data_IF_635706299004
#
_entry.id   IF_635706299004
#
_cell.length_a   1.000
_cell.length_b   1.000
_cell.length_c   1.000
_cell.angle_alpha   90.00
_cell.angle_beta   90.00
_cell.angle_gamma   90.00
#
_symmetry.space_group_name_H-M   'P 1'
#
loop_
_entity.id
_entity.type
_entity.pdbx_description
1 polymer ?
#
# COMPACT_ATOMS: atom_id res chain seq x y z
N UNK A 1 92.45 -15.41 9.97
CA UNK A 1 93.51 -15.33 10.47
C UNK A 1 93.49 -15.39 12.12
N UNK A 2 93.54 -16.47 13.03
CA UNK A 2 93.60 -16.26 14.53
C UNK A 2 92.54 -15.76 14.73
N UNK A 3 91.81 -16.52 15.91
CA UNK A 3 91.65 -16.56 17.44
C UNK A 3 90.80 -16.03 18.22
N UNK A 4 90.50 -16.52 18.85
CA UNK A 4 89.93 -16.18 20.50
C UNK A 4 90.24 -14.75 21.35
N UNK A 5 89.63 -14.38 22.66
CA UNK A 5 87.96 -14.99 22.85
C UNK A 5 88.10 -12.93 23.37
N UNK A 6 87.47 -12.49 24.16
CA UNK A 6 87.47 -12.63 25.58
C UNK A 6 85.73 -12.47 26.39
N UNK A 7 85.50 -12.12 27.58
CA UNK A 7 84.30 -11.98 28.24
C UNK A 7 84.33 -10.85 29.08
N UNK A 8 82.92 -10.77 29.89
CA UNK A 8 82.73 -9.40 31.05
C UNK A 8 81.96 -8.36 30.31
N UNK A 9 81.32 -7.83 30.97
CA UNK A 9 80.20 -7.72 32.35
C UNK A 9 79.07 -7.23 31.96
N UNK A 10 77.89 -7.21 33.42
CA UNK A 10 77.16 -6.11 33.34
C UNK A 10 77.27 -5.67 35.28
N UNK A 11 76.52 -4.78 35.89
CA UNK A 11 74.93 -4.80 36.03
C UNK A 11 74.28 -3.68 36.53
N UNK A 12 73.15 -3.35 36.57
CA UNK A 12 72.35 -2.68 37.84
C UNK A 12 71.81 -1.16 37.57
N UNK A 13 70.27 -1.09 37.68
CA UNK A 13 69.91 -0.85 39.20
C UNK A 13 69.97 1.00 39.45
N UNK A 14 68.69 2.01 39.88
CA UNK A 14 67.86 1.67 40.80
C UNK A 14 66.44 2.45 40.14
N UNK A 15 65.62 2.31 40.65
CA UNK A 15 64.37 2.92 41.88
C UNK A 15 64.64 4.20 42.35
N UNK A 16 64.11 5.20 42.50
CA UNK A 16 62.86 4.85 43.48
C UNK A 16 61.85 6.28 43.41
N UNK A 17 60.11 6.18 43.73
CA UNK A 17 59.84 7.07 45.06
C UNK A 17 59.30 8.14 44.01
N UNK A 18 57.71 8.12 44.64
CA UNK A 18 57.25 9.14 45.20
C UNK A 18 55.98 10.46 44.36
N UNK A 19 54.78 10.18 45.05
CA UNK A 19 53.48 11.06 45.28
C UNK A 19 53.91 12.48 46.06
N UNK A 20 53.12 13.38 46.61
CA UNK A 20 52.05 13.84 45.85
C UNK A 20 51.78 15.20 45.72
N UNK A 21 50.64 15.94 45.15
CA UNK A 21 50.00 17.20 45.96
C UNK A 21 48.53 17.58 44.88
N UNK A 22 47.78 18.30 45.72
CA UNK A 22 46.41 19.07 45.03
C UNK A 22 46.44 20.43 46.03
N UNK A 23 44.86 21.08 45.98
CA UNK A 23 44.11 21.31 45.03
C UNK A 23 44.16 22.70 45.00
N UNK A 24 43.25 22.92 43.74
CA UNK A 24 42.36 24.73 44.22
C UNK A 24 40.45 24.30 43.76
N UNK A 25 40.04 25.67 44.34
CA UNK A 25 38.30 25.27 44.52
C UNK A 25 37.78 26.73 43.62
N UNK A 26 37.59 26.47 42.62
CA UNK A 26 35.85 27.37 42.54
C UNK A 26 35.62 29.43 42.03
N UNK A 27 34.53 29.33 41.65
CA UNK A 27 33.84 30.44 41.99
C UNK A 27 34.49 31.32 40.36
N UNK A 28 33.84 31.89 39.96
CA UNK A 28 32.22 32.64 39.97
C UNK A 28 31.23 32.20 39.16
N UNK A 29 29.46 32.67 39.34
CA UNK A 29 28.76 32.17 38.43
C UNK A 29 28.34 33.37 37.63
N UNK A 30 27.73 33.30 36.39
CA UNK A 30 27.17 34.69 35.50
C UNK A 30 26.10 33.54 35.32
N UNK A 31 24.34 33.71 35.46
CA UNK A 31 23.33 33.70 35.01
C UNK A 31 22.89 34.63 33.72
N UNK A 32 22.93 34.23 32.57
CA UNK A 32 21.88 35.07 31.89
C UNK A 32 20.54 33.74 31.00
N UNK A 33 19.77 33.85 31.49
CA UNK A 33 18.88 32.99 30.51
C UNK A 33 18.14 33.51 29.48
N UNK A 34 18.50 33.74 28.13
CA UNK A 34 17.78 34.16 27.02
C UNK A 34 18.59 33.16 25.25
N UNK A 35 18.07 32.39 25.34
CA UNK A 35 17.80 31.52 23.91
C UNK A 35 17.05 30.26 24.09
N UNK A 36 15.68 30.22 24.15
CA UNK A 36 15.01 29.05 23.84
C UNK A 36 15.13 28.65 22.56
N UNK A 37 16.26 28.29 22.05
CA UNK A 37 16.43 27.60 20.28
C UNK A 37 15.78 26.49 20.10
N UNK A 38 14.51 26.04 19.32
CA UNK A 38 13.90 25.39 19.37
C UNK A 38 14.37 24.54 17.95
N UNK A 39 15.12 23.36 18.69
CA UNK A 39 15.67 22.52 17.45
C UNK A 39 14.32 21.51 16.70
N UNK A 40 13.46 22.29 15.80
CA UNK A 40 13.30 22.01 14.69
C UNK A 40 13.76 20.61 13.97
N UNK A 41 14.97 20.32 13.84
CA UNK A 41 15.70 19.15 13.70
C UNK A 41 14.92 17.89 13.79
N UNK A 42 13.80 17.45 14.71
CA UNK A 42 12.82 16.30 14.46
C UNK A 42 12.05 16.20 13.69
N UNK A 43 11.97 16.77 13.02
CA UNK A 43 11.07 16.64 12.00
C UNK A 43 11.65 16.93 10.42
N UNK A 44 12.50 15.74 10.16
CA UNK A 44 12.49 15.43 8.74
C UNK A 44 11.32 15.03 7.88
N UNK A 45 11.27 14.58 6.16
CA UNK A 45 10.41 14.81 5.71
C UNK A 45 10.25 13.53 5.70
N UNK A 46 9.79 12.68 5.16
CA UNK A 46 9.39 11.39 5.01
C UNK A 46 10.14 11.09 3.39
N UNK A 47 11.12 10.32 4.42
CA UNK A 47 11.74 9.97 3.01
C UNK A 47 11.39 8.78 2.42
N UNK A 48 11.25 9.01 1.18
CA UNK A 48 10.90 7.68 0.20
C UNK A 48 11.70 6.36 -0.32
N UNK A 49 12.79 6.63 0.10
CA UNK A 49 13.83 5.81 0.08
C UNK A 49 14.62 5.28 1.16
N UNK A 50 13.56 4.47 2.15
CA UNK A 50 13.64 3.48 3.16
C UNK A 50 14.60 2.51 2.03
N UNK A 51 15.83 2.22 2.39
CA UNK A 51 16.66 1.10 1.91
C UNK A 51 16.06 0.13 2.47
N UNK A 52 15.45 -0.97 1.41
CA UNK A 52 15.20 -2.39 1.84
C UNK A 52 16.49 -3.22 2.00
N UNK A 53 17.48 -2.63 2.92
CA UNK A 53 18.92 -3.91 2.99
C UNK A 53 18.54 -4.69 4.08
N UNK A 54 17.85 -4.93 5.15
CA UNK A 54 17.53 -5.84 5.74
C UNK A 54 16.10 -6.90 5.65
N UNK A 55 15.41 -6.42 4.23
CA UNK A 55 14.55 -7.99 4.33
C UNK A 55 15.45 -8.92 4.19
N UNK A 56 14.64 -9.96 4.40
CA UNK A 56 14.87 -11.33 4.71
C UNK A 56 15.35 -12.22 3.10
N UNK A 57 16.74 -12.27 2.58
CA UNK A 57 17.22 -12.43 1.41
C UNK A 57 16.94 -13.68 0.77
N UNK A 58 15.26 -13.51 -0.13
CA UNK A 58 14.84 -14.78 -0.26
C UNK A 58 13.79 -14.06 -1.80
N UNK A 59 12.73 -13.35 -0.63
CA UNK A 59 11.57 -12.79 -1.50
C UNK A 59 11.75 -11.50 -3.08
N UNK A 60 11.92 -12.32 -3.91
CA UNK A 60 12.09 -11.36 -5.02
C UNK A 60 10.65 -10.81 -5.19
N UNK A 61 10.98 -9.04 -4.60
CA UNK A 61 9.27 -8.09 -4.73
C UNK A 61 8.44 -8.69 -5.93
N UNK A 62 7.34 -7.93 -5.86
CA UNK A 62 6.43 -8.52 -6.09
C UNK A 62 6.17 -7.87 -8.11
N UNK A 63 6.61 -6.79 -8.34
CA UNK A 63 6.52 -6.07 -9.25
C UNK A 63 8.17 -6.70 -9.77
N UNK A 64 8.77 -7.67 -9.74
CA UNK A 64 10.08 -8.10 -10.08
C UNK A 64 9.51 -9.36 -10.39
N UNK A 65 8.21 -9.35 -10.50
CA UNK A 65 7.84 -11.59 -10.80
C UNK A 65 7.40 -11.10 -12.27
N UNK A 66 7.97 -11.95 -13.40
CA UNK A 66 7.14 -11.69 -14.93
C UNK A 66 5.68 -11.98 -15.13
N UNK A 67 4.97 -12.84 -14.33
CA UNK A 67 4.40 -13.74 -13.86
C UNK A 67 2.49 -12.97 -13.77
N UNK A 68 3.51 -11.90 -12.48
CA UNK A 68 2.91 -10.43 -11.88
C UNK A 68 2.42 -9.56 -12.54
N UNK A 69 3.64 -9.48 -13.38
CA UNK A 69 3.32 -8.14 -14.38
C UNK A 69 2.38 -8.68 -15.97
N UNK A 70 2.66 -9.65 -16.50
CA UNK A 70 1.82 -10.00 -17.38
C UNK A 70 -0.12 -10.74 -17.26
N UNK A 71 -0.38 -10.47 -15.58
CA UNK A 71 -1.75 -10.37 -15.24
C UNK A 71 -2.03 -9.19 -15.34
N UNK A 72 -1.55 -8.60 -14.72
CA UNK A 72 -1.95 -6.91 -14.97
C UNK A 72 -1.88 -6.38 -16.22
N UNK A 73 -1.00 -6.84 -17.16
CA UNK A 73 -0.59 -6.71 -18.44
C UNK A 73 -1.88 -6.98 -19.41
N UNK A 74 -2.12 -8.27 -19.14
CA UNK A 74 -3.20 -8.80 -19.50
C UNK A 74 -4.77 -8.84 -19.48
N UNK A 75 -5.14 -8.19 -17.91
CA UNK A 75 -6.18 -7.90 -17.37
C UNK A 75 -6.00 -6.24 -17.68
N UNK A 76 -5.16 -4.92 -17.90
CA UNK A 76 -5.69 -4.19 -18.27
C UNK A 76 -5.40 -3.43 -19.78
N UNK A 77 -5.07 -4.61 -20.41
CA UNK A 77 -5.35 -4.53 -22.16
C UNK A 77 -6.91 -5.20 -22.34
N UNK A 78 -7.56 -5.73 -21.57
CA UNK A 78 -8.90 -6.61 -21.99
C UNK A 78 -9.95 -5.56 -21.33
N UNK A 79 -9.57 -4.66 -19.99
CA UNK A 79 -10.45 -3.65 -19.47
C UNK A 79 -10.07 -1.99 -20.16
N UNK A 80 -8.94 -1.56 -21.09
CA UNK A 80 -8.79 -0.46 -22.05
C UNK A 80 -9.44 -1.15 -23.25
N UNK A 81 -9.40 -2.60 -23.69
CA UNK A 81 -10.39 -2.35 -24.93
C UNK A 81 -11.68 -2.66 -24.59
N UNK A 82 -12.32 -2.96 -23.75
CA UNK A 82 -13.79 -2.96 -22.94
C UNK A 82 -14.49 -1.47 -22.94
N UNK A 83 -13.45 -0.80 -22.51
CA UNK A 83 -13.68 0.37 -21.98
C UNK A 83 -13.85 1.76 -23.60
N UNK A 84 -12.73 1.20 -24.81
CA UNK A 84 -12.58 1.80 -25.67
C UNK A 84 -14.01 1.66 -26.40
N UNK A 85 -14.40 0.07 -26.23
CA UNK A 85 -15.32 -0.09 -27.29
C UNK A 85 -16.43 -0.14 -27.05
N UNK A 86 -16.68 0.72 -25.32
CA UNK A 86 -18.18 1.33 -24.82
C UNK A 86 -17.60 2.74 -25.78
N UNK A 87 -16.95 3.26 -25.35
CA UNK A 87 -16.34 5.30 -25.21
C UNK A 87 -16.92 5.15 -27.25
N UNK A 88 -16.32 4.04 -28.31
CA UNK A 88 -17.11 4.59 -29.79
C UNK A 88 -18.15 3.73 -29.82
N UNK A 89 -18.63 2.80 -28.74
CA UNK A 89 -20.48 2.59 -29.32
C UNK A 89 -21.16 3.30 -28.45
N UNK A 90 -20.86 4.84 -27.77
CA UNK A 90 -21.62 5.68 -27.10
C UNK A 90 -21.07 6.83 -26.68
N UNK A 91 -20.49 7.70 -27.96
CA UNK A 91 -20.02 8.72 -27.84
C UNK A 91 -20.48 10.05 -27.02
N UNK A 92 -19.78 10.67 -26.24
CA UNK A 92 -20.03 12.13 -25.78
C UNK A 92 -20.67 13.32 -26.82
N UNK A 93 -21.89 13.75 -26.94
CA UNK A 93 -22.26 14.90 -27.82
C UNK A 93 -21.04 15.66 -27.36
N UNK A 94 -20.83 16.75 -28.35
CA UNK A 94 -19.64 18.01 -27.73
C UNK A 94 -20.77 18.74 -27.25
N UNK A 95 -20.39 19.36 -25.71
CA UNK A 95 -20.86 19.91 -24.53
C UNK A 95 -21.79 19.32 -23.93
N UNK A 96 -21.80 17.90 -24.06
CA UNK A 96 -22.94 17.16 -23.56
C UNK A 96 -21.68 16.65 -22.19
N UNK A 97 -23.03 16.21 -21.18
CA UNK A 97 -22.73 15.43 -20.16
C UNK A 97 -21.78 13.84 -20.09
N UNK A 98 -20.51 13.61 -20.37
CA UNK A 98 -19.95 12.41 -20.45
C UNK A 98 -20.18 11.50 -20.00
N UNK A 99 -21.75 11.06 -20.50
CA UNK A 99 -22.01 9.59 -19.69
C UNK A 99 -21.48 8.50 -19.63
N UNK A 100 -20.72 8.19 -20.57
CA UNK A 100 -20.09 6.94 -20.94
C UNK A 100 -19.36 6.98 -19.81
N UNK A 101 -18.21 7.23 -20.14
CA UNK A 101 -16.91 7.75 -19.32
C UNK A 101 -17.46 7.85 -17.99
N UNK A 102 -18.33 8.41 -17.25
CA UNK A 102 -18.95 8.51 -16.17
C UNK A 102 -19.74 7.49 -15.84
N UNK A 103 -20.29 6.75 -16.47
CA UNK A 103 -21.04 5.30 -16.23
C UNK A 103 -19.80 4.21 -15.99
N UNK A 104 -18.80 4.18 -16.57
CA UNK A 104 -17.65 3.55 -16.43
C UNK A 104 -17.04 3.39 -15.24
N UNK A 105 -16.44 4.70 -14.90
CA UNK A 105 -15.84 4.91 -13.73
C UNK A 105 -16.80 4.37 -12.24
N UNK A 106 -18.17 4.81 -12.05
CA UNK A 106 -19.19 4.31 -11.44
C UNK A 106 -19.03 2.91 -11.42
N UNK A 107 -19.29 2.39 -12.49
CA UNK A 107 -19.96 0.74 -12.65
C UNK A 107 -18.45 0.40 -12.05
N UNK A 108 -16.87 0.98 -12.32
CA UNK A 108 -15.84 0.69 -12.19
C UNK A 108 -15.25 -0.10 -10.77
N UNK A 109 -15.72 1.11 -9.78
CA UNK A 109 -15.59 1.69 -8.61
C UNK A 109 -16.28 0.73 -7.48
N UNK A 110 -17.45 0.45 -8.12
CA UNK A 110 -18.26 -0.48 -7.47
C UNK A 110 -18.17 -1.74 -7.37
N UNK A 111 -17.56 -2.49 -8.73
CA UNK A 111 -17.04 -3.60 -8.95
C UNK A 111 -16.05 -3.74 -8.15
N UNK A 112 -14.90 -2.63 -8.29
CA UNK A 112 -13.72 -2.95 -7.33
C UNK A 112 -13.75 -2.85 -5.66
N UNK A 113 -15.22 -2.01 -5.42
CA UNK A 113 -15.34 -2.85 -3.60
C UNK A 113 -15.62 -3.82 -3.35
N UNK A 114 -16.67 -3.90 -4.85
CA UNK A 114 -17.16 -5.85 -3.81
C UNK A 114 -15.84 -6.57 -3.94
N UNK A 115 -15.19 -6.49 -4.96
CA UNK A 115 -14.18 -7.76 -5.43
C UNK A 115 -12.90 -7.18 -3.75
N UNK A 116 -12.11 -5.83 -3.82
CA UNK A 116 -11.57 -5.94 -2.60
C UNK A 116 -12.10 -6.36 -1.12
N UNK A 117 -13.32 -6.15 -0.89
CA UNK A 117 -14.21 -6.81 0.54
C UNK A 117 -13.97 -8.34 0.10
N UNK A 118 -14.50 -9.21 -0.81
CA UNK A 118 -14.49 -10.60 -1.35
C UNK A 118 -13.05 -11.02 -1.30
N UNK A 119 -12.06 -10.12 -1.72
CA UNK A 119 -10.29 -10.54 -1.14
C UNK A 119 -9.85 -11.03 0.10
N UNK A 120 -10.54 -10.08 0.30
CA UNK A 120 -9.60 -9.18 2.33
C UNK A 120 -10.40 -9.67 3.10
N UNK A 121 -11.43 -10.29 3.15
CA UNK A 121 -11.84 -11.20 4.38
C UNK A 121 -11.19 -12.30 4.62
N UNK A 122 -10.58 -12.79 3.53
CA UNK A 122 -10.81 -14.07 3.40
C UNK A 122 -9.17 -14.82 3.69
N UNK A 123 -8.10 -14.47 4.14
CA UNK A 123 -6.72 -14.69 4.55
C UNK A 123 -5.44 -14.30 3.80
N UNK A 124 -4.28 -14.19 3.82
CA UNK A 124 -3.61 -13.79 3.35
C UNK A 124 -3.47 -14.17 2.00
N UNK A 125 -2.88 -13.10 1.58
CA UNK A 125 -2.84 -12.32 0.34
C UNK A 125 -2.10 -13.38 -1.32
N UNK A 126 -2.22 -14.40 -0.94
CA UNK A 126 -1.45 -15.38 -1.78
C UNK A 126 -1.74 -16.41 -2.84
N UNK A 127 -1.08 -16.87 -3.69
CA UNK A 127 -1.36 -17.54 -4.90
C UNK A 127 -2.70 -17.41 -5.52
N UNK A 128 -3.54 -18.01 -5.62
CA UNK A 128 -4.49 -17.84 -6.54
C UNK A 128 -5.64 -16.29 -6.26
N UNK A 129 -5.53 -16.24 -4.48
CA UNK A 129 -5.87 -14.74 -4.18
C UNK A 129 -5.07 -13.30 -5.06
N UNK A 130 -3.82 -13.33 -4.69
CA UNK A 130 -2.82 -12.13 -5.40
C UNK A 130 -3.12 -11.93 -6.58
N UNK A 131 -3.23 -13.61 -7.28
CA UNK A 131 -3.48 -13.91 -9.00
C UNK A 131 -4.66 -12.94 -9.54
N UNK A 132 -5.41 -13.37 -8.34
CA UNK A 132 -6.84 -12.44 -8.89
C UNK A 132 -6.86 -11.33 -8.91
N UNK A 133 -6.18 -10.73 -7.58
CA UNK A 133 -6.11 -8.91 -7.01
C UNK A 133 -5.41 -8.49 -8.37
N UNK A 134 -4.14 -8.88 -8.66
CA UNK A 134 -3.78 -8.57 -9.91
C UNK A 134 -3.99 -8.62 -11.66
N UNK A 135 -5.00 -9.44 -11.67
CA UNK A 135 -5.52 -9.51 -12.75
C UNK A 135 -6.75 -8.77 -13.08
N UNK A 136 -7.70 -9.02 -11.76
CA UNK A 136 -9.03 -8.37 -11.97
C UNK A 136 -9.06 -6.74 -11.48
N UNK A 137 -7.86 -6.47 -10.14
CA UNK A 137 -8.39 -5.44 -9.74
C UNK A 137 -7.38 -4.12 -10.70
N UNK A 138 -5.69 -4.66 -10.08
CA UNK A 138 -4.96 -3.89 -10.69
C UNK A 138 -4.95 -3.83 -12.58
N UNK A 139 -5.45 -4.53 -12.99
CA UNK A 139 -5.13 -4.87 -14.41
C UNK A 139 -6.67 -4.52 -15.06
N UNK A 140 -7.80 -5.65 -14.68
CA UNK A 140 -9.14 -5.19 -15.97
C UNK A 140 -9.85 -3.84 -15.44
N UNK A 141 -9.93 -4.15 -14.18
CA UNK A 141 -10.58 -2.41 -13.41
C UNK A 141 -10.16 -1.43 -13.77
N UNK A 142 -8.64 -1.07 -13.69
CA UNK A 142 -7.81 -0.37 -13.57
C UNK A 142 -7.32 0.02 -15.26
N UNK A 143 -7.11 -0.83 -16.06
CA UNK A 143 -7.89 0.03 -17.18
C UNK A 143 -9.13 0.03 -17.74
N UNK A 144 -9.76 -0.32 -17.41
CA UNK A 144 -11.65 0.04 -17.69
C UNK A 144 -11.79 0.90 -16.64
N UNK A 145 -11.59 1.79 -15.93
CA UNK A 145 -11.62 2.82 -15.25
C UNK A 145 -10.75 3.46 -15.97
N UNK A 146 -10.71 5.20 -15.94
CA UNK A 146 -9.73 5.92 -16.18
C UNK A 146 -10.27 7.34 -15.57
N UNK A 147 -9.16 8.25 -14.74
CA UNK A 147 -9.21 9.46 -14.65
C UNK A 147 -8.52 10.52 -15.76
N UNK A 148 -7.54 9.91 -16.14
CA UNK A 148 -6.98 10.93 -17.64
C UNK A 148 -8.53 11.16 -18.40
N UNK A 149 -8.92 10.60 -18.79
CA UNK A 149 -10.44 10.78 -20.34
C UNK A 149 -11.15 11.96 -18.91
N UNK A 150 -11.58 11.63 -17.93
CA UNK A 150 -11.95 12.23 -17.10
C UNK A 150 -12.01 13.46 -16.89
N UNK A 151 -10.52 13.95 -16.56
CA UNK A 151 -10.28 15.12 -16.25
C UNK A 151 -10.12 15.91 -17.95
N UNK A 152 -9.68 15.18 -19.15
CA UNK A 152 -9.73 16.14 -20.37
C UNK A 152 -11.50 16.25 -20.78
N UNK A 153 -12.42 15.46 -20.52
CA UNK A 153 -13.85 15.77 -20.53
C UNK A 153 -14.04 17.09 -19.99
N UNK A 154 -14.10 16.92 -18.44
CA UNK A 154 -13.77 17.93 -17.47
C UNK A 154 -13.30 19.28 -18.02
N UNK A 155 -12.00 19.23 -18.73
CA UNK A 155 -11.33 20.81 -18.90
C UNK A 155 -11.91 20.63 -20.40
N UNK A 156 -12.19 20.43 -21.13
CA UNK A 156 -13.13 20.42 -22.98
C UNK A 156 -14.55 20.72 -21.91
N UNK A 157 -15.14 20.58 -21.57
CA UNK A 157 -16.50 21.15 -20.55
C UNK A 157 -16.07 22.73 -20.37
N UNK A 158 -15.04 22.70 -19.35
CA UNK A 158 -15.18 24.27 -18.94
C UNK A 158 -13.96 25.09 -19.85
N UNK A 159 -13.92 25.11 -20.96
CA UNK A 159 -13.28 25.86 -22.09
C UNK A 159 -14.59 25.78 -23.19
N UNK A 160 -15.25 25.24 -23.23
CA UNK A 160 -16.20 25.02 -24.25
C UNK A 160 -17.47 26.19 -23.55
N UNK A 161 -17.82 27.07 -24.18
CA UNK A 161 -19.06 28.10 -24.60
C UNK A 161 -20.22 27.57 -23.66
N UNK A 162 -20.49 28.17 -22.70
CA UNK A 162 -21.60 28.21 -21.37
C UNK A 162 -21.47 26.78 -20.49
N UNK A 163 -20.82 25.48 -21.30
CA UNK A 163 -20.95 24.40 -20.20
C UNK A 163 -19.86 24.39 -19.28
N UNK A 164 -19.53 25.49 -18.79
CA UNK A 164 -18.96 25.39 -17.23
C UNK A 164 -19.42 24.69 -15.88
N UNK A 165 -20.78 24.83 -16.23
CA UNK A 165 -21.81 24.41 -15.01
C UNK A 165 -22.16 22.93 -15.21
N UNK A 166 -22.14 22.38 -16.57
CA UNK A 166 -21.92 20.66 -16.83
C UNK A 166 -20.48 20.28 -16.45
N UNK A 167 -19.04 21.29 -16.69
CA UNK A 167 -17.99 20.68 -15.93
C UNK A 167 -17.76 20.42 -14.47
N UNK A 168 -18.43 21.08 -13.69
CA UNK A 168 -18.51 21.30 -12.98
C UNK A 168 -19.30 19.58 -11.58
N UNK A 169 -20.38 19.91 -12.53
CA UNK A 169 -21.57 18.67 -11.81
C UNK A 169 -20.93 17.10 -12.49
N UNK A 170 -20.37 17.28 -13.84
CA UNK A 170 -19.51 16.08 -14.45
C UNK A 170 -18.09 15.38 -12.74
N UNK A 171 -17.26 16.79 -12.97
CA UNK A 171 -16.50 16.65 -11.80
C UNK A 171 -16.77 16.04 -10.52
N UNK A 172 -17.71 17.16 -10.56
CA UNK A 172 -18.75 16.86 -8.35
C UNK A 172 -19.33 15.48 -8.61
N UNK A 173 -20.28 15.12 -9.24
CA UNK A 173 -21.00 13.92 -9.53
C UNK A 173 -19.61 12.72 -9.79
N UNK A 174 -18.81 12.85 -10.54
CA UNK A 174 -18.04 11.49 -10.70
C UNK A 174 -16.98 11.22 -9.50
N UNK A 175 -16.76 11.95 -8.67
CA UNK A 175 -16.41 11.82 -7.27
C UNK A 175 -16.81 11.20 -6.20
N UNK A 176 -18.24 12.27 -6.32
CA UNK A 176 -18.87 11.66 -4.80
C UNK A 176 -19.81 10.43 -5.13
N UNK A 177 -20.30 10.18 -6.54
CA UNK A 177 -20.90 8.70 -7.07
C UNK A 177 -20.28 7.45 -6.97
N UNK A 178 -18.59 8.52 -7.28
CA UNK A 178 -17.62 7.09 -7.32
C UNK A 178 -17.52 6.25 -5.77
N UNK A 179 -17.25 7.28 -5.09
CA UNK A 179 -16.82 6.85 -3.64
C UNK A 179 -17.99 6.43 -2.87
N UNK A 180 -19.29 6.68 -3.24
CA UNK A 180 -20.93 6.18 -2.92
C UNK A 180 -20.73 4.60 -3.53
N UNK A 181 -20.66 4.62 -5.07
CA UNK A 181 -20.37 3.21 -5.64
C UNK A 181 -19.05 2.14 -4.63
N UNK A 182 -18.04 2.85 -4.48
CA UNK A 182 -17.42 2.00 -4.07
C UNK A 182 -17.36 1.63 -2.66
N UNK A 183 -18.18 2.34 -2.18
CA UNK A 183 -19.15 2.26 -0.66
C UNK A 183 -19.84 1.30 -0.63
N UNK A 184 -20.69 0.92 -1.32
CA UNK A 184 -21.79 0.19 -1.48
C UNK A 184 -21.65 -1.15 -2.03
N UNK A 185 -20.47 -1.10 -3.11
CA UNK A 185 -19.90 -2.13 -3.24
C UNK A 185 -19.27 -3.56 -2.41
N UNK A 186 -18.29 -2.60 -1.50
CA UNK A 186 -17.95 -3.29 -0.04
C UNK A 186 -18.96 -3.77 1.16
N UNK A 187 -20.25 -2.66 1.12
CA UNK A 187 -21.64 -3.17 1.93
C UNK A 187 -22.42 -4.46 1.30
N UNK A 188 -22.43 -4.79 -0.18
CA UNK A 188 -23.04 -5.42 -0.41
C UNK A 188 -22.01 -7.20 -0.77
N UNK A 189 -20.62 -7.11 -0.76
CA UNK A 189 -19.61 -8.04 -0.44
C UNK A 189 -19.38 -8.53 1.02
N UNK A 190 -19.58 -7.90 1.71
CA UNK A 190 -20.24 -7.88 3.05
C UNK A 190 -21.07 -9.06 3.32
N UNK A 191 -22.27 -8.24 2.96
CA UNK A 191 -23.59 -9.05 2.72
C UNK A 191 -23.43 -10.38 2.29
N UNK A 192 -22.92 -10.34 1.53
CA UNK A 192 -22.37 -11.90 0.56
C UNK A 192 -21.84 -13.20 1.39
N UNK A 193 -20.82 -12.38 2.36
CA UNK A 193 -19.83 -13.17 2.72
C UNK A 193 -20.56 -13.58 4.27
N UNK A 194 -21.63 -12.70 5.06
CA UNK A 194 -22.20 -12.64 6.36
C UNK A 194 -23.17 -14.13 5.88
N UNK A 195 -24.07 -13.85 4.40
CA UNK A 195 -24.86 -14.89 4.57
C UNK A 195 -24.55 -16.68 3.87
N UNK A 196 -23.11 -16.57 3.46
CA UNK A 196 -22.22 -17.73 3.42
C UNK A 196 -22.06 -18.56 4.56
N UNK A 197 -22.10 -17.80 5.89
CA UNK A 197 -20.78 -17.82 7.02
C UNK A 197 -22.28 -18.89 7.71
N UNK A 198 -23.24 -17.72 7.56
CA UNK A 198 -24.41 -18.36 8.23
C UNK A 198 -25.18 -19.65 7.45
N UNK A 199 -25.01 -19.95 6.93
CA UNK A 199 -25.48 -21.33 5.80
C UNK A 199 -24.60 -22.16 6.39
N UNK A 200 -23.27 -22.15 6.26
CA UNK A 200 -22.26 -23.47 7.01
C UNK A 200 -22.69 -23.92 8.36
N UNK A 201 -23.42 -22.49 9.27
CA UNK A 201 -23.24 -22.99 10.66
C UNK A 201 -25.21 -23.37 10.41
N UNK A 202 -25.63 -23.75 10.05
CA UNK A 202 -27.17 -24.06 10.10
C UNK A 202 -27.05 -25.33 8.62
N UNK A 203 -26.29 -26.16 8.42
CA UNK A 203 -26.06 -27.15 7.99
C UNK A 203 -25.73 -28.48 9.19
N UNK A 204 -26.78 -29.46 9.15
CA UNK A 204 -25.59 -30.49 10.58
C UNK A 204 -25.16 -31.62 10.07
N UNK A 205 -24.07 -31.78 10.95
CA UNK A 205 -23.37 -32.57 10.76
C UNK A 205 -23.82 -33.80 10.15
N UNK A 206 -23.20 -34.53 8.83
CA UNK A 206 -23.91 -35.75 7.99
C UNK A 206 -23.37 -37.08 9.07
N UNK A 207 -23.96 -37.10 10.40
CA UNK A 207 -24.17 -38.34 11.32
C UNK A 207 -24.88 -38.21 12.08
N UNK A 208 -25.25 -37.47 13.11
CA UNK A 208 -26.49 -37.23 14.03
C UNK A 208 -27.52 -37.93 13.99
N UNK A 209 -28.40 -38.16 13.31
CA UNK A 209 -29.52 -38.33 12.47
C UNK A 209 -29.44 -40.19 12.92
N UNK A 210 -28.89 -40.90 13.43
CA UNK A 210 -29.19 -42.38 13.27
C UNK A 210 -28.91 -42.43 14.69
N UNK A 211 -28.99 -41.99 15.65
CA UNK A 211 -28.37 -42.79 16.89
C UNK A 211 -29.01 -42.57 17.77
N UNK A 212 -30.35 -41.90 17.64
CA UNK A 212 -31.61 -42.19 18.96
C UNK A 212 -32.40 -43.15 18.65
N UNK A 213 -32.49 -44.14 18.24
CA UNK A 213 -33.44 -44.72 17.95
C UNK A 213 -33.58 -46.64 18.22
N UNK A 214 -32.95 -47.21 19.14
CA UNK A 214 -32.70 -48.06 19.01
C UNK A 214 -32.28 -49.20 20.40
N UNK A 215 -33.28 -48.17 21.38
CA UNK A 215 -33.11 -48.54 23.17
C UNK A 215 -34.59 -48.53 24.11
N UNK A 216 -35.25 -49.05 23.53
CA UNK A 216 -36.45 -49.35 24.19
C UNK A 216 -37.60 -50.66 23.50
N UNK A 217 -37.13 -51.87 24.15
CA UNK A 217 -37.85 -53.14 24.55
C UNK A 217 -36.40 -54.52 24.70
#
# INVERSE_FOLDING_TARGET
>A
MSTEPPTDTAPSSSADAARPTAPERGRTAHDDRATAHVDHAAALPLDADIDVADAPRGLRPVHLRPRAVGLVALGGAAGTGVREALALTWPTAAGGFPVTIFAINIVGAFVLGVLLEFLGRRGSDEGRRRAARLLLGTGVLGGFTTYSTFMTDTANLAVTDHALGVALAYAAASLLVGVAASALGVALGSRIHETARRRATLEPAPGETTRSTGASR
#
